data_IF_042391059789
#
_entry.id   IF_042391059789
#
_cell.length_a   1.000
_cell.length_b   1.000
_cell.length_c   1.000
_cell.angle_alpha   90.00
_cell.angle_beta   90.00
_cell.angle_gamma   90.00
#
_symmetry.space_group_name_H-M   'P 1'
#
loop_
_entity.id
_entity.type
_entity.pdbx_description
1 polymer ?
#
# COMPACT_ATOMS: atom_id res chain seq x y z
N UNK A 1 -11.10 7.65 -8.51
CA UNK A 1 -11.59 5.82 -8.21
C UNK A 1 -11.97 5.73 -6.88
N UNK A 2 -13.27 5.43 -6.79
CA UNK A 2 -13.69 5.15 -5.26
C UNK A 2 -13.00 3.73 -4.81
N UNK A 3 -13.12 3.44 -3.37
CA UNK A 3 -12.64 2.38 -2.68
C UNK A 3 -14.07 1.62 -2.77
N UNK A 4 -13.38 0.04 -2.71
CA UNK A 4 -14.76 -0.92 -2.93
C UNK A 4 -13.74 -2.28 -1.65
N UNK A 5 -15.20 -2.69 -1.03
CA UNK A 5 -14.86 -3.78 -0.19
C UNK A 5 -15.13 -4.97 -0.69
N UNK A 6 -14.20 -5.80 -1.75
CA UNK A 6 -14.71 -7.04 -2.04
C UNK A 6 -13.12 -7.88 -1.58
N UNK A 7 -13.34 -8.91 -1.91
CA UNK A 7 -12.37 -10.00 -1.51
C UNK A 7 -12.12 -10.25 -3.00
N UNK A 8 -11.58 -9.49 -3.62
CA UNK A 8 -10.34 -9.62 -5.09
C UNK A 8 -8.79 -9.61 -5.03
N UNK A 9 -8.77 -9.77 -6.50
CA UNK A 9 -6.88 -9.39 -6.59
C UNK A 9 -7.10 -9.33 -8.11
N UNK A 10 -8.24 -8.07 -8.45
CA UNK A 10 -8.48 -7.62 -9.71
C UNK A 10 -6.59 -7.34 -10.70
N UNK A 11 -6.93 -7.81 -12.07
CA UNK A 11 -5.38 -6.79 -12.82
C UNK A 11 -5.88 -5.84 -13.19
N UNK A 12 -4.73 -4.82 -13.39
CA UNK A 12 -4.94 -3.52 -13.66
C UNK A 12 -6.13 -3.63 -15.12
N UNK A 13 -6.01 -4.23 -15.95
CA UNK A 13 -7.04 -4.19 -16.85
C UNK A 13 -8.84 -4.01 -16.08
N UNK A 14 -9.06 -4.79 -15.20
CA UNK A 14 -10.33 -5.22 -14.42
C UNK A 14 -10.33 -3.60 -14.15
N UNK A 15 -9.14 -2.93 -13.26
CA UNK A 15 -9.50 -1.68 -12.11
C UNK A 15 -9.89 -0.98 -12.99
N UNK A 16 -9.04 -0.84 -14.23
CA UNK A 16 -9.67 0.24 -15.50
C UNK A 16 -10.78 0.11 -15.86
N UNK A 17 -11.14 -0.76 -16.10
CA UNK A 17 -13.27 -1.00 -16.52
C UNK A 17 -13.97 -1.08 -15.61
N UNK A 18 -13.80 -1.57 -14.34
CA UNK A 18 -14.52 -1.65 -12.88
C UNK A 18 -14.80 -0.19 -12.50
N UNK A 19 -13.60 0.78 -12.87
CA UNK A 19 -13.17 2.04 -12.13
C UNK A 19 -12.87 1.87 -10.19
N UNK A 20 -12.68 1.31 -9.86
CA UNK A 20 -12.73 1.46 -8.53
C UNK A 20 -11.75 -0.10 -7.95
N UNK A 21 -10.95 0.15 -7.11
CA UNK A 21 -9.84 -0.63 -6.11
C UNK A 21 -10.10 -0.46 -4.58
N UNK A 22 -9.66 -1.97 -4.14
CA UNK A 22 -8.69 -1.28 -2.58
C UNK A 22 -7.53 -1.68 -2.75
N UNK A 23 -6.57 -1.61 -1.69
CA UNK A 23 -5.23 -1.02 -1.82
C UNK A 23 -4.20 -2.00 -2.53
N UNK A 24 -4.47 -3.25 -2.48
CA UNK A 24 -3.86 -3.93 -3.03
C UNK A 24 -4.20 -4.28 -4.91
N UNK A 25 -5.14 -3.93 -5.41
CA UNK A 25 -5.36 -4.12 -6.93
C UNK A 25 -5.14 -2.30 -6.83
N UNK A 26 -4.96 -1.45 -6.54
CA UNK A 26 -4.80 -0.37 -6.67
C UNK A 26 -3.39 -0.21 -6.77
N UNK A 27 -2.63 -0.83 -6.49
CA UNK A 27 -0.88 -0.46 -5.92
C UNK A 27 -0.44 -1.36 -7.25
N UNK A 28 -1.06 -2.57 -7.41
CA UNK A 28 -0.71 -3.17 -8.37
C UNK A 28 -1.27 -2.53 -9.83
N UNK A 29 -2.14 -1.51 -10.25
CA UNK A 29 -2.90 -1.02 -11.15
C UNK A 29 -1.75 0.20 -11.60
N UNK A 30 -1.57 0.46 -10.20
CA UNK A 30 -0.72 2.12 -9.94
C UNK A 30 0.96 1.93 -10.57
N UNK A 31 1.46 0.18 -9.84
CA UNK A 31 2.42 0.15 -10.79
C UNK A 31 3.02 -0.58 -12.05
N UNK A 32 2.03 -0.74 -12.57
CA UNK A 32 1.69 -0.73 -13.95
C UNK A 32 2.02 0.20 -14.98
N UNK A 33 1.12 1.22 -14.06
CA UNK A 33 1.09 2.95 -14.75
C UNK A 33 2.59 3.50 -14.43
N UNK A 34 3.20 3.06 -13.52
CA UNK A 34 4.85 3.30 -13.64
C UNK A 34 5.54 2.80 -14.48
N UNK A 35 5.49 1.90 -14.75
CA UNK A 35 6.20 1.36 -15.58
C UNK A 35 5.87 1.41 -16.95
N UNK A 36 4.59 1.73 -17.46
CA UNK A 36 4.44 2.49 -18.86
C UNK A 36 5.06 4.13 -18.65
N UNK A 37 5.52 4.60 -17.60
CA UNK A 37 5.66 5.87 -17.47
C UNK A 37 7.36 5.58 -17.89
N UNK A 38 8.02 4.02 -17.74
CA UNK A 38 9.40 3.94 -17.77
C UNK A 38 10.23 3.93 -16.12
N UNK A 39 8.99 3.98 -15.30
CA UNK A 39 9.79 3.49 -13.68
C UNK A 39 9.44 2.20 -13.57
N UNK A 40 10.43 1.01 -13.03
CA UNK A 40 9.73 -0.47 -12.47
C UNK A 40 8.72 -0.25 -11.59
N UNK A 41 8.25 -1.36 -11.81
CA UNK A 41 6.71 -1.63 -11.33
C UNK A 41 7.13 -2.32 -9.68
N UNK A 42 7.60 -1.45 -8.92
CA UNK A 42 7.99 -1.75 -7.43
C UNK A 42 6.40 -1.49 -6.83
N UNK A 43 6.38 -2.54 -5.85
CA UNK A 43 5.24 -2.84 -4.57
C UNK A 43 6.16 -2.74 -3.04
N UNK A 44 5.82 -2.10 -2.17
CA UNK A 44 5.90 -2.12 -1.13
C UNK A 44 4.87 -2.52 -0.23
N UNK A 45 4.80 -3.45 0.44
CA UNK A 45 3.95 -4.26 1.70
C UNK A 45 4.26 -3.42 2.83
N UNK A 46 3.21 -3.37 3.43
CA UNK A 46 3.07 -2.35 5.12
C UNK A 46 2.30 -3.45 6.16
N UNK A 47 3.13 -4.10 7.07
CA UNK A 47 2.21 -4.70 8.18
C UNK A 47 1.84 -3.60 8.95
N UNK A 48 0.42 -3.94 9.81
CA UNK A 48 -0.09 -3.96 10.68
C UNK A 48 -0.50 -4.21 11.54
N UNK A 49 -0.90 -4.27 12.87
CA UNK A 49 -1.20 -5.09 13.98
C UNK A 49 -2.47 -4.61 14.34
N UNK A 50 -3.45 -5.52 14.57
CA UNK A 50 -4.94 -5.42 14.89
C UNK A 50 -5.58 -4.84 14.03
N UNK A 51 -5.81 -4.55 12.80
CA UNK A 51 -5.56 -3.64 11.35
C UNK A 51 -5.37 -4.44 10.73
N UNK A 52 -5.77 -3.79 9.58
CA UNK A 52 -5.42 -4.41 7.45
C UNK A 52 -4.10 -3.87 7.29
N UNK A 53 -3.39 -4.64 6.59
CA UNK A 53 -1.78 -4.39 5.99
C UNK A 53 -2.54 -3.69 4.80
N UNK A 54 -1.44 -3.32 4.09
CA UNK A 54 -1.77 -1.92 2.98
C UNK A 54 -0.61 -1.99 2.11
N UNK A 55 -1.02 -1.75 0.62
CA UNK A 55 0.42 -1.93 -0.43
C UNK A 55 0.15 -0.54 -0.94
N UNK A 56 1.76 -0.36 -1.34
CA UNK A 56 2.08 0.82 -1.84
C UNK A 56 2.71 0.32 -3.44
N UNK A 57 2.39 1.26 -4.57
CA UNK A 57 3.27 1.30 -5.58
C UNK A 57 4.43 2.26 -5.15
N UNK A 58 5.87 2.04 -5.21
CA UNK A 58 6.55 3.10 -4.79
C UNK A 58 7.64 3.25 -5.96
N UNK A 59 8.25 3.96 -6.45
CA UNK A 59 8.99 5.04 -7.57
C UNK A 59 10.08 5.61 -6.62
N UNK A 60 11.31 5.89 -7.60
CA UNK A 60 12.46 6.78 -7.26
C UNK A 60 12.64 7.73 -8.57
N UNK A 61 12.73 9.26 -8.06
CA UNK A 61 12.86 10.11 -8.70
C UNK A 61 14.20 10.82 -7.98
N UNK A 62 14.81 11.40 -8.91
CA UNK A 62 15.93 12.65 -8.16
C UNK A 62 16.77 12.39 -7.32
N UNK A 63 16.49 10.94 -6.65
CA UNK A 63 16.91 10.36 -5.01
C UNK A 63 16.22 10.46 -4.55
N UNK A 64 15.19 10.69 -4.53
CA UNK A 64 13.45 10.46 -3.64
C UNK A 64 12.98 9.57 -3.84
N UNK A 65 12.29 8.90 -3.00
CA UNK A 65 10.81 7.91 -2.86
C UNK A 65 9.77 8.42 -3.08
N UNK A 66 8.63 8.18 -3.52
CA UNK A 66 7.75 8.17 -3.94
C UNK A 66 6.87 7.17 -3.51
N UNK A 67 5.30 7.22 -3.23
CA UNK A 67 4.33 6.25 -3.19
C UNK A 67 3.02 6.62 -3.88
N UNK A 68 2.26 6.02 -4.89
CA UNK A 68 1.12 5.84 -5.24
C UNK A 68 -0.02 5.04 -4.60
N UNK A 69 -0.72 5.19 -3.54
CA UNK A 69 -1.58 4.16 -2.87
C UNK A 69 -3.12 4.20 -2.99
N UNK A 70 -3.98 3.77 -2.57
CA UNK A 70 -5.49 3.69 -2.37
C UNK A 70 -5.90 2.93 -1.20
N UNK A 71 -6.04 3.81 -0.66
CA UNK A 71 -6.82 3.30 0.60
C UNK A 71 -8.35 4.19 1.31
N UNK A 72 -8.87 3.64 2.16
CA UNK A 72 -9.81 3.73 3.18
C UNK A 72 -9.80 5.08 4.09
N UNK A 73 -8.59 5.40 4.05
CA UNK A 73 -8.30 6.26 5.21
C UNK A 73 -7.89 7.28 4.12
N UNK A 74 -8.02 8.33 4.94
CA UNK A 74 -7.17 9.52 3.91
C UNK A 74 -6.19 10.08 4.01
N UNK A 75 -5.51 9.90 5.33
CA UNK A 75 -3.88 9.81 5.14
C UNK A 75 -3.41 8.98 4.82
N UNK A 76 -3.50 7.52 4.38
CA UNK A 76 -2.67 6.41 4.01
C UNK A 76 -2.79 6.44 2.45
N UNK A 77 -2.47 7.54 1.62
CA UNK A 77 -2.47 7.30 -0.02
C UNK A 77 -1.73 8.04 0.18
N UNK A 78 -1.20 8.62 -1.77
CA UNK A 78 -0.33 9.84 -2.49
C UNK A 78 0.90 10.17 -1.43
N UNK A 79 1.96 10.10 -1.73
CA UNK A 79 3.47 10.68 -1.20
C UNK A 79 4.33 11.41 -2.41
N UNK A 80 4.80 12.43 -2.05
CA UNK A 80 5.14 12.86 -3.27
C UNK A 80 7.33 12.13 -2.93
N UNK A 81 8.24 12.28 -3.93
CA UNK A 81 9.19 11.88 -4.28
C UNK A 81 10.37 12.51 -3.38
N UNK A 82 10.12 12.38 -2.26
CA UNK A 82 10.75 13.83 -1.04
C UNK A 82 11.79 12.77 -0.41
N UNK A 83 11.74 11.59 -0.29
CA UNK A 83 11.98 10.33 1.16
C UNK A 83 13.60 10.07 0.57
N UNK A 84 14.34 10.05 1.56
CA UNK A 84 15.53 9.52 1.36
C UNK A 84 15.55 8.09 0.88
N UNK A 85 14.54 7.01 2.41
CA UNK A 85 14.63 6.22 1.95
C UNK A 85 13.47 5.73 2.37
N UNK A 86 13.50 4.36 2.09
CA UNK A 86 11.77 3.98 2.24
C UNK A 86 11.53 3.52 3.64
N UNK A 87 12.30 3.91 4.75
CA UNK A 87 11.99 3.50 6.05
C UNK A 87 11.28 5.11 6.43
N UNK A 88 12.23 5.98 5.60
CA UNK A 88 11.62 7.58 5.79
C UNK A 88 10.05 7.81 4.91
N UNK A 89 9.76 6.96 3.54
CA UNK A 89 8.70 7.30 3.11
C UNK A 89 7.19 6.57 4.03
N UNK A 90 8.01 5.22 4.54
CA UNK A 90 6.94 4.43 5.55
C UNK A 90 6.48 5.21 7.07
N UNK A 91 7.65 6.05 7.35
CA UNK A 91 7.25 6.69 8.64
C UNK A 91 6.65 7.79 8.36
N UNK A 92 6.11 8.18 7.11
CA UNK A 92 5.30 9.21 6.76
C UNK A 92 3.62 8.79 7.00
N UNK A 93 3.52 7.52 6.51
CA UNK A 93 2.27 6.99 6.93
C UNK A 93 2.04 6.48 8.61
N UNK A 94 3.19 6.41 9.61
CA UNK A 94 2.64 6.14 10.28
C UNK A 94 1.41 7.08 11.10
N UNK A 95 1.50 8.14 11.69
CA UNK A 95 0.74 9.02 12.40
C UNK A 95 -1.11 8.83 11.53
N UNK A 96 -1.02 8.35 10.19
CA UNK A 96 -2.37 7.86 9.90
C UNK A 96 -2.97 6.72 9.82
N UNK A 97 -2.00 5.89 9.94
CA UNK A 97 -2.17 4.34 10.12
C UNK A 97 -2.78 3.66 11.54
N UNK A 98 -4.05 4.34 11.66
CA UNK A 98 -4.66 3.56 12.71
C UNK A 98 -6.01 3.17 12.41
N UNK A 99 -6.08 2.35 13.49
CA UNK A 99 -7.55 1.46 13.52
C UNK A 99 -8.92 2.50 13.89
N UNK A 100 -9.67 1.37 13.86
CA UNK A 100 -10.67 2.48 14.16
C UNK A 100 -11.10 2.52 15.86
N UNK A 101 -10.78 2.50 16.54
CA UNK A 101 -10.03 2.52 18.34
C UNK A 101 -9.18 3.43 18.02
N UNK A 102 -8.60 4.05 17.20
CA UNK A 102 -7.51 5.52 17.06
C UNK A 102 -5.91 4.19 17.69
N UNK A 103 -5.86 3.26 17.78
CA UNK A 103 -4.67 2.89 17.93
C UNK A 103 -3.50 2.71 16.58
N UNK A 104 -2.54 2.79 17.00
CA UNK A 104 -1.32 2.95 15.83
C UNK A 104 -0.85 1.89 16.05
N UNK A 105 -1.42 1.46 14.23
CA UNK A 105 -1.05 -0.04 14.04
C UNK A 105 -0.09 -0.39 12.79
N UNK A 106 0.81 -0.01 12.23
CA UNK A 106 1.56 0.28 11.21
C UNK A 106 3.17 -0.59 12.42
N UNK A 107 3.77 -1.59 11.90
CA UNK A 107 4.51 -2.12 12.63
C UNK A 107 5.94 -2.25 11.80
N UNK A 108 5.96 -3.23 10.61
CA UNK A 108 6.83 -3.25 9.26
C UNK A 108 6.35 -3.19 8.27
N UNK A 109 7.59 -3.14 7.24
CA UNK A 109 7.23 -2.90 5.94
C UNK A 109 8.18 -4.04 5.19
N UNK A 110 7.98 -4.67 3.62
CA UNK A 110 8.82 -4.99 2.99
C UNK A 110 9.83 -5.07 2.67
N UNK A 111 10.47 -5.49 1.47
CA UNK A 111 11.93 -4.85 0.84
C UNK A 111 11.12 -4.68 -0.46
N UNK A 112 11.21 -3.90 -1.67
CA UNK A 112 10.69 -3.54 -2.62
C UNK A 112 10.44 -4.57 -3.26
N UNK A 113 9.86 -4.73 -4.09
CA UNK A 113 8.88 -6.48 -4.82
C UNK A 113 9.01 -5.92 -6.08
N UNK A 114 10.03 -6.44 -7.21
CA UNK A 114 9.18 -5.79 -8.62
C UNK A 114 8.12 -6.64 -9.13
N UNK A 115 7.62 -6.69 -9.85
CA UNK A 115 6.68 -7.10 -10.09
C UNK A 115 6.89 -7.83 -11.66
N UNK A 116 7.95 -7.33 -11.82
CA UNK A 116 8.47 -8.10 -13.50
C UNK A 116 9.18 -9.25 -13.63
N UNK A 117 9.25 -9.57 -11.42
CA UNK A 117 9.54 -10.89 -11.91
C UNK A 117 7.97 -12.38 -12.23
N UNK A 118 7.56 -11.83 -12.12
CA UNK A 118 6.29 -12.16 -12.88
C UNK A 118 5.77 -12.48 -14.10
N UNK A 119 6.55 -11.64 -14.76
CA UNK A 119 6.49 -11.20 -16.17
C UNK A 119 6.36 -12.98 -17.20
N UNK A 120 7.57 -14.12 -16.46
CA UNK A 120 7.57 -15.12 -17.71
C UNK A 120 6.76 -16.18 -16.98
N UNK A 121 6.38 -16.30 -15.66
CA UNK A 121 5.31 -16.85 -14.55
C UNK A 121 3.99 -17.03 -15.28
N UNK A 122 3.45 -15.55 -15.26
CA UNK A 122 2.27 -15.37 -15.42
C UNK A 122 2.17 -14.04 -16.31
N UNK A 123 2.55 -14.66 -17.80
CA UNK A 123 2.97 -13.86 -18.99
C UNK A 123 1.27 -13.05 -19.35
N UNK A 124 1.50 -11.85 -19.67
CA UNK A 124 -0.06 -11.00 -19.57
C UNK A 124 -1.00 -10.26 -18.19
N UNK A 125 -0.53 -10.59 -16.97
CA UNK A 125 -1.00 -10.28 -16.10
C UNK A 125 -1.43 -8.57 -16.09
N UNK A 126 -0.92 -8.12 -16.78
CA UNK A 126 -1.40 -6.33 -16.97
C UNK A 126 -2.68 -6.47 -17.71
N UNK A 127 -2.48 -7.30 -18.47
CA UNK A 127 -3.76 -6.90 -19.95
C UNK A 127 -4.79 -7.99 -19.80
N UNK A 128 -4.85 -9.21 -18.63
CA UNK A 128 -5.56 -10.25 -18.47
C UNK A 128 -6.77 -9.80 -17.54
N UNK A 129 -7.79 -10.40 -17.25
CA UNK A 129 -8.80 -10.65 -16.26
C UNK A 129 -8.48 -11.74 -15.00
N UNK A 130 -7.97 -12.71 -15.18
CA UNK A 130 -8.09 -12.87 -14.55
C UNK A 130 -7.31 -12.25 -12.78
N UNK A 131 -7.62 -12.98 -11.46
CA UNK A 131 -7.02 -12.76 -10.24
C UNK A 131 -5.84 -12.78 -9.96
N UNK A 132 -5.30 -11.54 -9.38
CA UNK A 132 -3.56 -11.50 -8.72
C UNK A 132 -3.23 -12.03 -7.70
N UNK A 133 -3.74 -13.17 -6.87
CA UNK A 133 -3.69 -13.12 -6.12
C UNK A 133 -2.14 -14.08 -5.35
N UNK A 134 -1.69 -14.48 -6.51
CA UNK A 134 0.32 -14.64 -6.22
C UNK A 134 0.81 -13.69 -5.92
N UNK A 135 0.21 -12.25 -6.38
CA UNK A 135 1.23 -10.84 -5.88
C UNK A 135 1.30 -11.08 -4.39
N UNK A 136 -0.41 -11.11 -3.66
CA UNK A 136 -0.20 -10.86 -2.55
C UNK A 136 0.10 -12.23 -1.89
N UNK A 137 0.09 -13.29 -2.20
CA UNK A 137 1.23 -13.84 -2.03
C UNK A 137 2.47 -14.07 -1.36
N UNK A 138 2.77 -13.41 -2.90
CA UNK A 138 4.52 -13.53 -2.32
C UNK A 138 4.86 -12.35 -1.69
N UNK A 139 4.22 -11.40 -1.56
CA UNK A 139 4.38 -9.98 -0.45
C UNK A 139 4.26 -10.33 0.90
N UNK A 140 3.33 -11.52 1.33
CA UNK A 140 2.99 -12.04 2.72
C UNK A 140 4.32 -12.69 3.00
N UNK A 141 5.29 -13.35 2.19
CA UNK A 141 6.53 -14.52 2.14
C UNK A 141 7.50 -13.06 1.97
N UNK A 142 7.69 -12.21 1.88
CA UNK A 142 8.63 -11.04 1.90
C UNK A 142 9.35 -10.76 3.15
N UNK A 143 10.58 -10.70 3.17
CA UNK A 143 10.60 -10.24 4.12
C UNK A 143 10.57 -9.18 4.92
N UNK A 144 9.79 -8.55 5.76
CA UNK A 144 9.66 -7.22 6.51
C UNK A 144 10.34 -6.71 7.40
N UNK A 145 10.62 -5.53 7.55
CA UNK A 145 11.82 -4.71 8.73
C UNK A 145 10.88 -4.22 9.14
N UNK A 146 11.04 -4.71 10.65
CA UNK A 146 10.48 -3.82 12.09
C UNK A 146 10.77 -2.17 11.72
N UNK A 147 9.28 -1.62 11.77
CA UNK A 147 9.76 -0.10 11.64
C UNK A 147 9.77 0.43 13.53
N UNK A 148 9.41 0.08 14.35
CA UNK A 148 9.42 0.41 15.59
C UNK A 148 10.17 -0.77 16.45
N UNK A 149 10.78 -0.33 17.65
CA UNK A 149 11.21 -1.45 18.66
C UNK A 149 10.20 -1.43 19.52
N UNK A 150 10.05 -2.58 19.98
CA UNK A 150 9.27 -3.07 21.14
C UNK A 150 9.18 -2.21 22.42
N UNK A 151 10.10 -1.73 22.72
CA UNK A 151 10.15 -0.27 23.88
C UNK A 151 8.89 0.68 23.11
N UNK A 152 9.14 1.03 22.27
CA UNK A 152 8.61 2.27 21.35
C UNK A 152 7.36 1.72 21.29
N UNK A 153 6.86 0.52 20.99
CA UNK A 153 5.46 -0.03 20.47
C UNK A 153 4.46 0.56 21.70
N UNK A 154 4.97 -0.26 23.22
CA UNK A 154 4.42 -0.32 24.33
C UNK A 154 4.22 1.00 24.75
N UNK A 155 4.92 2.34 24.16
CA UNK A 155 4.80 3.69 24.64
C UNK A 155 3.21 4.51 23.76
N UNK A 156 3.06 4.04 22.81
CA UNK A 156 2.23 4.66 21.77
C UNK A 156 0.87 4.53 22.88
N UNK A 157 0.54 5.77 22.50
CA UNK A 157 -0.58 6.26 22.68
C UNK A 157 -1.67 6.42 21.85
N UNK A 158 -2.87 6.17 22.35
CA UNK A 158 -4.12 6.45 21.22
C UNK A 158 -3.62 7.37 20.20
N UNK A 159 -4.17 8.06 18.93
CA UNK A 159 -4.66 9.34 18.76
C UNK A 159 -5.85 10.12 19.31
N UNK A 160 -6.12 11.36 19.24
CA UNK A 160 -7.15 11.90 19.26
C UNK A 160 -8.01 11.82 18.40
N UNK A 161 -9.48 12.47 18.88
CA UNK A 161 -10.79 12.02 18.88
C UNK A 161 -10.58 13.07 16.24
N UNK A 162 -9.70 14.22 16.74
CA UNK A 162 -9.62 14.46 15.50
C UNK A 162 -9.05 14.36 14.64
N UNK A 163 -7.90 14.26 14.78
CA UNK A 163 -7.18 13.36 14.29
C UNK A 163 -7.52 11.93 13.21
N UNK A 164 -8.45 10.73 14.35
CA UNK A 164 -9.11 10.10 14.22
C UNK A 164 -10.37 10.60 12.86
N UNK A 165 -11.02 11.08 13.21
CA UNK A 165 -12.10 11.36 12.55
C UNK A 165 -11.42 12.31 11.06
N UNK A 166 -10.52 13.08 10.94
CA UNK A 166 -9.94 13.50 9.67
C UNK A 166 -9.42 12.28 9.19
N UNK A 167 -9.00 11.18 9.60
CA UNK A 167 -8.27 9.92 9.44
C UNK A 167 -9.88 9.00 8.20
N UNK A 168 -10.48 9.13 8.89
CA UNK A 168 -12.08 8.48 8.49
C UNK A 168 -13.03 9.26 7.41
N UNK A 169 -12.00 10.72 7.04
CA UNK A 169 -13.15 11.29 6.08
C UNK A 169 -13.01 10.72 5.07
N UNK A 170 -14.07 10.26 4.41
CA UNK A 170 -14.30 9.41 2.97
C UNK A 170 -14.17 8.16 2.98
N UNK A 171 -14.53 7.54 4.65
CA UNK A 171 -14.25 6.18 4.75
C UNK A 171 -15.51 5.19 4.45
N UNK A 172 -15.61 3.77 3.94
CA UNK A 172 -16.92 3.40 3.36
C UNK A 172 -16.85 2.30 4.54
N UNK A 173 -17.68 1.90 5.36
CA UNK A 173 -18.00 0.61 5.95
C UNK A 173 -18.61 -0.44 5.01
N UNK A 174 -18.33 -1.89 5.10
CA UNK A 174 -19.09 -2.61 4.56
C UNK A 174 -20.62 -2.86 5.09
#
# INVERSE_FOLDING_TARGET
MPYHLASTAWSPRRVLAERTAHCLEGAIFAAAALRVLGFPPLLLDLEAVQDTDHVLAVWRERGGWGAIAKSNFSGLRFRAPVYRTLRELVMSYFEGYVNLRGERTLRAYSRPCSLVRFDRTHPGWETGTHDLWFVAEHLARVAHARLLTPTMERRLGRVDRRSLEAGLVGFRAK
#
